data_IF_805407436795
#
_entry.id   IF_805407436795
#
_cell.length_a   1.000
_cell.length_b   1.000
_cell.length_c   1.000
_cell.angle_alpha   90.00
_cell.angle_beta   90.00
_cell.angle_gamma   90.00
#
_symmetry.space_group_name_H-M   'P 1'
#
loop_
_entity.id
_entity.type
_entity.pdbx_description
1 polymer ?
#
# COMPACT_ATOMS: atom_id res chain seq x y z
N UNK A 1 46.50 44.78 4.30
CA UNK A 1 46.43 43.13 4.63
C UNK A 1 45.11 42.97 5.19
N UNK A 2 44.81 44.24 6.18
CA UNK A 2 43.96 44.30 7.18
C UNK A 2 42.34 43.76 6.60
N UNK A 3 41.90 44.92 5.81
CA UNK A 3 41.14 45.14 5.16
C UNK A 3 40.18 43.94 4.56
N UNK A 4 40.68 42.97 4.07
CA UNK A 4 40.45 41.81 3.19
C UNK A 4 40.46 40.82 3.97
N UNK A 5 41.09 40.13 5.61
CA UNK A 5 40.35 39.72 6.50
C UNK A 5 39.31 39.69 6.60
N UNK A 6 39.11 40.94 7.06
CA UNK A 6 37.42 41.38 8.26
C UNK A 6 36.80 40.91 6.75
N UNK A 7 36.74 41.03 5.59
CA UNK A 7 35.50 40.78 4.66
C UNK A 7 35.29 39.60 4.67
N UNK A 8 36.15 38.73 4.58
CA UNK A 8 36.53 37.28 4.83
C UNK A 8 35.75 36.77 5.44
N UNK A 9 35.87 37.18 7.26
CA UNK A 9 35.49 36.84 8.44
C UNK A 9 33.76 37.05 8.13
N UNK A 10 33.41 38.46 7.81
CA UNK A 10 32.02 38.71 7.75
C UNK A 10 31.38 37.79 7.12
N UNK A 11 31.85 37.57 5.54
CA UNK A 11 31.36 36.33 4.42
C UNK A 11 31.37 35.30 5.19
N UNK A 12 32.22 34.38 6.04
CA UNK A 12 32.05 33.70 6.71
C UNK A 12 31.09 33.32 7.95
N UNK A 13 30.57 34.96 8.62
CA UNK A 13 29.87 34.31 9.40
C UNK A 13 28.25 34.92 8.73
N UNK A 14 28.36 35.81 7.59
CA UNK A 14 27.15 35.67 7.03
C UNK A 14 26.11 34.26 6.24
N UNK A 15 27.52 33.33 5.97
CA UNK A 15 27.36 31.90 5.11
C UNK A 15 26.88 31.30 6.88
N UNK A 16 27.33 31.27 7.95
CA UNK A 16 26.91 30.50 9.04
C UNK A 16 25.68 30.64 9.11
N UNK A 17 25.15 32.04 9.74
CA UNK A 17 23.76 32.54 9.94
C UNK A 17 22.83 31.87 8.80
N UNK A 18 23.46 31.75 7.09
CA UNK A 18 22.28 31.38 6.32
C UNK A 18 22.07 29.84 6.88
N UNK A 19 23.04 29.35 7.52
CA UNK A 19 22.90 27.45 7.94
C UNK A 19 21.83 27.30 9.06
N UNK A 20 22.36 28.24 9.89
CA UNK A 20 21.46 28.02 11.27
C UNK A 20 19.76 28.91 11.02
N UNK A 21 19.49 29.46 9.90
CA UNK A 21 18.20 29.62 10.13
C UNK A 21 17.20 28.56 8.95
N UNK A 22 18.38 27.81 8.68
CA UNK A 22 16.94 26.57 8.11
C UNK A 22 16.23 25.49 8.24
N UNK A 23 16.28 25.88 10.05
CA UNK A 23 15.16 24.71 10.63
C UNK A 23 13.74 25.44 10.30
N UNK A 24 13.15 25.77 9.25
CA UNK A 24 11.84 26.04 9.73
C UNK A 24 11.54 24.52 9.96
N UNK A 25 10.52 24.63 10.68
CA UNK A 25 9.56 23.57 11.58
C UNK A 25 8.27 23.46 10.46
N UNK A 26 8.50 22.16 9.69
CA UNK A 26 7.76 21.63 8.66
C UNK A 26 6.09 20.95 9.42
N UNK A 27 6.40 21.22 10.65
CA UNK A 27 5.39 20.50 11.53
C UNK A 27 4.08 21.56 12.50
N UNK A 28 4.04 22.37 11.43
CA UNK A 28 2.34 23.17 12.43
C UNK A 28 1.32 22.21 11.96
N UNK A 29 0.92 21.61 13.07
CA UNK A 29 0.03 20.77 13.17
C UNK A 29 -1.09 21.89 13.76
N UNK A 30 -2.06 21.88 12.58
CA UNK A 30 -3.10 22.51 12.64
C UNK A 30 -3.93 22.62 14.35
N UNK A 31 -4.36 23.35 14.95
CA UNK A 31 -5.35 23.33 15.78
C UNK A 31 -6.87 22.62 15.21
N UNK A 32 -7.35 21.51 15.46
CA UNK A 32 -8.71 21.02 14.44
C UNK A 32 -8.22 19.99 13.79
N UNK A 33 -6.96 19.50 13.84
CA UNK A 33 -6.07 18.16 12.85
C UNK A 33 -6.72 16.74 13.40
N UNK A 34 -7.53 16.46 12.55
CA UNK A 34 -7.99 14.97 13.05
C UNK A 34 -6.87 13.60 12.25
N UNK A 35 -6.58 14.34 11.21
CA UNK A 35 -5.73 12.49 10.35
C UNK A 35 -4.34 13.20 9.98
N UNK A 36 -3.15 12.59 10.08
CA UNK A 36 -1.73 12.72 9.90
C UNK A 36 -1.51 12.00 8.69
N UNK A 37 -1.41 12.31 7.81
CA UNK A 37 -0.59 11.25 6.78
C UNK A 37 0.56 10.95 7.26
N UNK A 38 0.37 9.20 6.94
CA UNK A 38 1.74 8.40 6.78
C UNK A 38 1.95 8.26 5.38
N UNK A 39 3.55 8.79 5.15
CA UNK A 39 3.68 8.28 3.82
C UNK A 39 4.15 6.73 3.44
N UNK A 40 4.50 6.25 2.01
CA UNK A 40 5.05 4.84 1.93
C UNK A 40 6.01 4.75 2.31
N UNK A 41 6.80 5.70 2.65
CA UNK A 41 8.76 5.80 3.27
C UNK A 41 8.49 5.54 4.52
N UNK A 42 7.56 6.46 5.35
CA UNK A 42 7.13 6.05 6.90
C UNK A 42 6.70 4.85 7.15
N UNK A 43 5.62 4.08 6.33
CA UNK A 43 4.91 3.04 6.39
C UNK A 43 5.38 1.50 6.15
N UNK A 44 5.68 1.91 4.77
CA UNK A 44 6.37 0.66 3.88
C UNK A 44 5.34 0.20 3.23
N UNK A 45 3.70 0.74 3.10
CA UNK A 45 2.85 0.38 2.14
C UNK A 45 3.00 1.09 1.02
N UNK A 46 3.08 0.25 0.02
CA UNK A 46 3.60 0.61 -1.16
C UNK A 46 2.75 0.38 -2.85
N UNK A 47 1.74 -0.24 -2.07
CA UNK A 47 0.47 -1.13 -2.94
C UNK A 47 -0.39 0.12 -3.97
N UNK A 48 -0.35 -0.41 -5.59
CA UNK A 48 -0.88 0.67 -6.12
C UNK A 48 -1.56 0.02 -7.24
N UNK A 49 -2.72 -0.25 -7.40
CA UNK A 49 -3.77 -0.84 -8.03
C UNK A 49 -4.22 0.12 -9.40
N UNK A 50 -2.82 -0.14 -10.12
CA UNK A 50 -2.97 0.55 -11.73
C UNK A 50 -3.52 -0.39 -12.55
N UNK A 51 -4.68 0.45 -13.27
CA UNK A 51 -5.19 -0.06 -14.29
C UNK A 51 -4.73 0.91 -15.41
N UNK A 52 -4.50 -0.28 -16.37
CA UNK A 52 -3.82 0.00 -17.86
C UNK A 52 -4.58 -0.25 -19.14
N UNK A 53 -5.82 0.75 -19.61
CA UNK A 53 -6.63 0.17 -20.65
C UNK A 53 -5.71 -0.26 -21.83
N UNK A 54 -6.35 -1.07 -22.32
CA UNK A 54 -6.09 -2.01 -24.14
C UNK A 54 -7.54 -1.71 -25.09
N UNK A 55 -7.46 -1.40 -25.85
CA UNK A 55 -8.20 -1.79 -27.01
C UNK A 55 -9.19 -2.95 -26.72
N UNK A 56 -8.67 -3.94 -26.02
CA UNK A 56 -10.17 -4.91 -25.80
C UNK A 56 -10.20 -4.72 -23.96
N UNK A 57 -9.85 -3.84 -23.12
CA UNK A 57 -9.74 -3.61 -21.86
C UNK A 57 -9.92 -2.15 -21.98
N UNK A 58 -10.81 -1.75 -21.94
CA UNK A 58 -11.67 -0.92 -22.01
C UNK A 58 -12.70 0.03 -21.27
N UNK A 59 -13.32 1.11 -20.77
CA UNK A 59 -14.16 0.85 -20.05
C UNK A 59 -15.93 0.92 -21.16
N UNK A 60 -15.57 0.59 -22.12
CA UNK A 60 -16.97 0.60 -22.79
C UNK A 60 -17.21 -0.84 -23.26
N UNK A 61 -16.11 -1.66 -23.50
CA UNK A 61 -16.09 -2.55 -23.35
C UNK A 61 -16.25 -3.62 -22.23
N UNK A 62 -15.99 -3.14 -20.67
CA UNK A 62 -15.92 -3.26 -19.45
C UNK A 62 -16.27 -2.78 -18.74
N UNK A 63 -17.15 -2.07 -18.45
CA UNK A 63 -17.68 -0.92 -17.49
C UNK A 63 -17.56 -0.94 -15.65
N UNK A 64 -16.71 -1.97 -15.74
CA UNK A 64 -16.65 -2.27 -14.27
C UNK A 64 -14.78 -2.19 -14.13
N UNK A 65 -14.33 -1.48 -15.36
CA UNK A 65 -12.61 -1.59 -15.28
C UNK A 65 -12.32 -0.52 -13.53
N UNK A 66 -13.19 0.44 -13.54
CA UNK A 66 -12.82 1.18 -12.57
C UNK A 66 -13.60 1.08 -11.09
N UNK A 67 -14.11 0.08 -10.81
CA UNK A 67 -14.88 0.36 -9.46
C UNK A 67 -13.99 -0.58 -8.35
N UNK A 68 -12.36 -0.53 -8.78
CA UNK A 68 -11.49 -0.87 -7.72
C UNK A 68 -11.63 -2.57 -7.26
N UNK A 69 -10.82 -3.35 -6.36
CA UNK A 69 -10.96 -4.31 -6.23
C UNK A 69 -10.95 -4.47 -4.53
N UNK A 70 -10.69 -4.01 -3.68
CA UNK A 70 -10.94 -4.29 -1.93
C UNK A 70 -9.78 -4.34 -1.07
N UNK A 71 -9.79 -4.24 -0.43
CA UNK A 71 -8.96 -4.16 0.65
C UNK A 71 -9.81 -4.71 2.08
N UNK A 72 -8.65 -6.03 2.62
CA UNK A 72 -8.59 -6.29 4.32
C UNK A 72 -8.46 -6.10 5.34
N UNK A 73 -8.44 -5.80 6.15
CA UNK A 73 -7.90 -5.85 7.54
C UNK A 73 -8.21 -7.28 8.59
N UNK A 74 -6.87 -7.48 8.98
CA UNK A 74 -7.21 -8.59 9.97
C UNK A 74 -6.13 -9.06 10.58
N UNK A 75 -5.83 -10.00 11.90
CA UNK A 75 -4.57 -10.52 12.61
C UNK A 75 -4.48 -11.65 11.70
N UNK A 76 -3.79 -11.87 10.80
CA UNK A 76 -3.57 -13.26 10.34
C UNK A 76 -2.60 -14.15 10.64
N UNK A 77 -1.57 -13.60 11.46
CA UNK A 77 -0.57 -14.71 12.14
C UNK A 77 -0.98 -14.50 13.89
N UNK A 78 -2.01 -13.64 14.47
CA UNK A 78 -2.60 -13.88 15.43
C UNK A 78 -1.36 -13.38 16.42
N UNK A 79 -1.11 -11.97 16.05
CA UNK A 79 0.35 -11.46 16.99
C UNK A 79 -0.24 -10.34 17.51
N UNK A 80 -1.53 -9.51 17.49
CA UNK A 80 -2.28 -8.46 18.39
C UNK A 80 -1.83 -7.46 17.34
N UNK A 81 -1.41 -7.21 16.09
CA UNK A 81 -1.92 -6.28 14.76
C UNK A 81 -2.35 -6.66 13.80
N UNK A 82 -2.98 -5.74 13.72
CA UNK A 82 -4.20 -5.53 12.13
C UNK A 82 -2.88 -5.45 10.79
N UNK A 83 -3.39 -6.44 10.01
CA UNK A 83 -1.98 -6.41 8.62
C UNK A 83 -3.21 -5.80 7.82
N UNK A 84 -2.80 -5.79 6.75
CA UNK A 84 -3.32 -5.61 5.31
C UNK A 84 -3.31 -6.42 4.37
N UNK A 85 -4.34 -6.44 3.79
CA UNK A 85 -4.22 -7.30 2.53
C UNK A 85 -5.13 -6.55 1.34
N UNK A 86 -4.39 -6.23 0.22
CA UNK A 86 -4.71 -5.56 -0.66
C UNK A 86 -4.86 -6.59 -1.64
N UNK A 87 -6.11 -6.60 -2.49
CA UNK A 87 -6.45 -6.94 -4.13
C UNK A 87 -6.48 -6.37 -5.30
N UNK A 88 -5.93 -6.43 -6.15
CA UNK A 88 -5.83 -5.83 -7.20
C UNK A 88 -6.36 -6.28 -8.57
N UNK A 89 -7.07 -5.35 -9.00
CA UNK A 89 -7.86 -5.60 -10.61
C UNK A 89 -6.52 -6.31 -11.58
N UNK A 90 -5.96 -5.38 -12.11
CA UNK A 90 -5.36 -6.39 -12.51
C UNK A 90 -3.38 -6.43 -12.34
N UNK A 91 -3.06 -6.08 -11.07
CA UNK A 91 -1.59 -5.95 -10.42
C UNK A 91 -1.66 -6.85 -9.59
N UNK A 92 -1.10 -7.58 -8.95
CA UNK A 92 -0.94 -8.88 -7.85
C UNK A 92 -1.07 -8.14 -6.55
N UNK A 93 -1.70 -9.20 -5.72
CA UNK A 93 -2.51 -9.09 -4.73
C UNK A 93 -1.07 -8.94 -3.43
N UNK A 94 -1.58 -7.73 -2.66
CA UNK A 94 -0.30 -7.27 -1.82
C UNK A 94 -1.03 -7.82 -0.51
N UNK A 95 0.00 -8.66 0.73
CA UNK A 95 -0.21 -8.86 2.14
C UNK A 95 0.78 -7.92 2.80
N UNK A 96 0.77 -7.04 3.62
CA UNK A 96 1.37 -6.15 4.40
C UNK A 96 1.48 -6.78 6.15
N UNK A 97 2.25 -7.24 6.27
CA UNK A 97 2.21 -7.42 7.94
C UNK A 97 2.85 -6.02 8.64
N UNK A 98 1.66 -5.97 9.69
CA UNK A 98 2.22 -4.79 10.76
C UNK A 98 2.77 -4.99 11.50
N UNK A 99 3.67 -4.23 11.71
CA UNK A 99 5.32 -4.48 12.82
C UNK A 99 5.09 -3.16 13.86
N UNK A 100 3.97 -2.82 14.31
CA UNK A 100 3.78 -1.40 14.70
C UNK A 100 3.86 -0.37 14.72
N UNK A 101 3.27 0.44 15.18
CA UNK A 101 4.14 2.25 14.80
C UNK A 101 3.58 2.40 13.53
N UNK A 102 2.65 2.16 12.57
CA UNK A 102 2.43 2.12 11.63
C UNK A 102 3.60 2.08 10.41
N UNK A 103 4.36 0.80 11.01
CA UNK A 103 5.51 0.44 10.04
C UNK A 103 4.70 -0.99 9.43
N UNK A 104 5.15 -1.73 7.83
CA UNK A 104 5.08 -2.59 7.53
C UNK A 104 5.61 -3.11 6.14
N UNK A 105 5.40 -4.83 6.68
CA UNK A 105 6.58 -5.34 6.04
C UNK A 105 5.61 -5.88 4.38
N UNK A 106 5.81 -5.56 3.64
CA UNK A 106 5.52 -6.75 2.06
C UNK A 106 5.94 -7.88 2.47
N UNK A 107 5.14 -9.09 2.85
CA UNK A 107 5.02 -10.41 3.12
C UNK A 107 4.59 -11.19 1.71
N UNK A 108 4.12 -10.81 1.00
CA UNK A 108 3.65 -11.74 -0.34
C UNK A 108 4.13 -12.88 -1.05
N UNK A 109 5.04 -12.65 -1.22
CA UNK A 109 6.28 -13.67 -1.52
C UNK A 109 6.27 -14.81 -0.88
N UNK A 110 6.48 -14.15 0.63
CA UNK A 110 6.69 -15.34 1.83
C UNK A 110 5.70 -15.77 2.26
N UNK A 111 3.90 -15.28 1.90
CA UNK A 111 3.08 -15.72 2.07
C UNK A 111 2.79 -16.82 0.77
N UNK A 112 3.33 -16.84 -0.45
CA UNK A 112 2.74 -16.78 -1.69
C UNK A 112 1.66 -17.19 -2.37
N UNK A 113 1.31 -16.09 -2.09
CA UNK A 113 0.03 -15.39 -2.66
C UNK A 113 -0.11 -14.46 -3.86
N UNK A 114 1.17 -14.34 -4.66
CA UNK A 114 1.57 -13.98 -5.62
C UNK A 114 1.50 -14.93 -7.43
N UNK A 115 0.85 -16.11 -6.69
CA UNK A 115 0.90 -17.36 -7.58
C UNK A 115 -0.57 -17.08 -8.47
N UNK A 116 -1.28 -16.31 -8.30
CA UNK A 116 -2.35 -16.04 -8.94
C UNK A 116 -3.25 -14.85 -9.67
N UNK A 117 -3.35 -15.51 -11.09
CA UNK A 117 -3.44 -14.00 -12.00
C UNK A 117 -5.09 -14.05 -11.88
N UNK A 118 -5.41 -13.34 -13.15
CA UNK A 118 -6.64 -12.39 -13.31
C UNK A 118 -7.61 -11.47 -12.67
N UNK A 119 -8.66 -11.02 -13.04
CA UNK A 119 -9.03 -9.97 -12.75
C UNK A 119 -10.28 -10.58 -11.01
N UNK A 120 -9.83 -9.40 -10.15
CA UNK A 120 -10.12 -9.23 -8.58
C UNK A 120 -11.01 -8.48 -8.59
N UNK A 121 -11.98 -8.27 -7.67
CA UNK A 121 -13.49 -6.79 -7.15
C UNK A 121 -13.25 -7.34 -5.95
N UNK A 122 -13.08 -8.71 -5.48
CA UNK A 122 -13.41 -7.95 -3.95
C UNK A 122 -12.25 -8.77 -2.84
N UNK A 123 -12.27 -8.44 -1.76
CA UNK A 123 -11.76 -9.58 -0.52
C UNK A 123 -12.66 -9.25 0.76
N UNK A 124 -12.74 -10.28 1.11
CA UNK A 124 -13.14 -10.79 2.56
C UNK A 124 -12.40 -11.72 3.48
N UNK A 125 -12.83 -11.52 4.95
CA UNK A 125 -12.23 -12.46 5.87
C UNK A 125 -13.23 -12.75 6.90
N UNK A 126 -12.78 -14.21 7.21
CA UNK A 126 -13.27 -15.12 8.07
C UNK A 126 -12.93 -16.40 8.64
N UNK A 127 -12.68 -16.50 10.09
CA UNK A 127 -12.42 -17.75 10.25
C UNK A 127 -13.20 -18.68 10.32
N UNK A 128 -13.79 -19.29 8.61
CA UNK A 128 -14.53 -20.36 8.47
C UNK A 128 -14.17 -21.88 8.64
N UNK A 129 -13.54 -22.03 8.95
CA UNK A 129 -12.72 -23.73 9.37
C UNK A 129 -12.81 -23.74 10.94
N UNK A 130 -12.64 -22.88 11.89
CA UNK A 130 -12.70 -22.61 13.15
C UNK A 130 -11.37 -23.00 13.39
N UNK A 131 -10.76 -22.40 12.99
CA UNK A 131 -8.95 -22.90 13.18
C UNK A 131 -8.90 -21.83 14.10
N UNK A 132 -9.30 -20.45 14.51
CA UNK A 132 -8.74 -19.49 15.30
C UNK A 132 -7.78 -18.15 14.08
N UNK A 133 -7.61 -19.03 12.55
CA UNK A 133 -6.93 -18.27 12.12
C UNK A 133 -7.85 -17.53 10.86
N UNK A 134 -7.41 -16.08 10.72
CA UNK A 134 -8.40 -15.29 9.39
C UNK A 134 -8.51 -15.48 8.22
N UNK A 135 -9.02 -17.08 7.53
CA UNK A 135 -9.16 -17.10 6.30
C UNK A 135 -9.59 -16.16 5.30
N UNK A 136 -8.89 -15.93 4.07
CA UNK A 136 -8.80 -14.59 3.47
C UNK A 136 -9.82 -15.48 2.00
N UNK A 137 -10.89 -14.89 1.50
CA UNK A 137 -11.82 -14.81 0.34
C UNK A 137 -11.88 -14.07 -0.66
N UNK A 138 -11.08 -14.02 -1.72
CA UNK A 138 -11.21 -13.14 -2.98
C UNK A 138 -12.29 -13.30 -4.31
N UNK A 139 -12.98 -12.41 -4.64
CA UNK A 139 -13.89 -12.47 -5.90
C UNK A 139 -12.70 -12.40 -6.83
N UNK A 140 -12.41 -13.37 -7.57
CA UNK A 140 -12.49 -13.42 -8.87
C UNK A 140 -13.34 -13.57 -10.42
N UNK A 141 -13.27 -12.49 -10.82
CA UNK A 141 -14.28 -12.54 -12.51
C UNK A 141 -14.10 -11.74 -13.32
N UNK A 142 -13.86 -11.87 -14.65
CA UNK A 142 -13.47 -11.02 -15.83
C UNK A 142 -13.32 -11.48 -16.89
N UNK A 143 -12.84 -10.25 -17.75
CA UNK A 143 -12.06 -10.85 -18.88
C UNK A 143 -10.93 -11.79 -19.58
N UNK A 144 -9.73 -11.34 -18.54
CA UNK A 144 -8.55 -12.40 -18.34
C UNK A 144 -8.83 -13.35 -18.64
N UNK A 145 -7.84 -14.23 -19.58
CA UNK A 145 -8.24 -15.45 -19.45
C UNK A 145 -8.05 -16.70 -18.28
N UNK A 146 -8.88 -17.13 -17.62
CA UNK A 146 -9.10 -18.36 -16.84
C UNK A 146 -9.30 -18.72 -17.61
N UNK A 147 -8.51 -20.75 -17.50
CA UNK A 147 -8.87 -21.65 -17.87
C UNK A 147 -10.42 -21.82 -17.65
N UNK A 148 -11.29 -22.49 -18.62
CA UNK A 148 -12.66 -22.86 -18.93
C UNK A 148 -13.36 -23.33 -17.14
N UNK A 149 -12.41 -23.97 -16.69
CA UNK A 149 -12.86 -24.61 -15.49
C UNK A 149 -13.13 -23.73 -14.26
N UNK A 150 -12.30 -22.40 -14.13
CA UNK A 150 -12.85 -21.13 -12.92
C UNK A 150 -13.60 -20.59 -13.94
N UNK A 151 -15.02 -20.85 -14.06
CA UNK A 151 -15.40 -19.43 -14.38
C UNK A 151 -16.66 -19.19 -13.73
N UNK A 152 -16.47 -20.10 -12.83
CA UNK A 152 -17.40 -19.43 -11.15
C UNK A 152 -16.85 -18.50 -10.53
N UNK A 153 -16.74 -17.27 -9.72
CA UNK A 153 -16.40 -16.89 -8.40
C UNK A 153 -15.60 -17.93 -7.77
N UNK A 154 -14.61 -17.99 -7.86
CA UNK A 154 -13.68 -18.72 -6.88
C UNK A 154 -12.84 -18.56 -5.70
N UNK A 155 -13.39 -18.63 -4.58
CA UNK A 155 -12.78 -17.97 -3.48
C UNK A 155 -11.61 -19.13 -3.32
N UNK A 156 -10.45 -18.40 -3.71
CA UNK A 156 -9.41 -19.64 -2.71
C UNK A 156 -9.19 -19.21 -1.33
N UNK A 157 -9.55 -20.02 -0.69
CA UNK A 157 -9.43 -20.14 0.67
C UNK A 157 -7.06 -20.31 0.65
N UNK A 158 -6.70 -19.26 1.85
CA UNK A 158 -5.49 -19.96 1.73
C UNK A 158 -5.18 -19.19 3.70
N UNK A 159 -4.35 -19.55 4.13
CA UNK A 159 -4.04 -20.06 5.31
C UNK A 159 -2.82 -19.15 5.28
N UNK A 160 -2.44 -18.15 5.79
CA UNK A 160 -1.02 -17.21 5.82
C UNK A 160 -0.68 -17.81 6.62
#
# INVERSE_FOLDING_TARGET
>A
MEQSATRLIALLFIFLSCTLSCNTDKNKSFEGQLFTLITPEQSGVTFNNVIVETPREHIYSFNYIYNGAGVAIADFDNDGFQDIYFVGNQVQDKLYKNLGNFKFEDVSALAGIDKFDGWRSGVSTADVNGDGFMDIYITRGGFLNIPEKIRICSSSIKKI
#
